data_IF_585420252022
#
_entry.id   IF_585420252022
#
_cell.length_a   1.000
_cell.length_b   1.000
_cell.length_c   1.000
_cell.angle_alpha   90.00
_cell.angle_beta   90.00
_cell.angle_gamma   90.00
#
_symmetry.space_group_name_H-M   'P 1'
#
loop_
_entity.id
_entity.type
_entity.pdbx_description
1 polymer ?
#
# COMPACT_ATOMS: atom_id res chain seq x y z
N UNK A 1 -9.17 28.71 48.61
CA UNK A 1 -9.13 28.83 47.38
C UNK A 1 -8.61 27.50 46.39
N UNK A 2 -8.48 26.24 46.38
CA UNK A 2 -8.06 25.19 46.32
C UNK A 2 -8.59 24.77 44.79
N UNK A 3 -9.64 24.67 44.84
CA UNK A 3 -11.01 24.94 43.52
C UNK A 3 -10.59 24.74 41.90
N UNK A 4 -10.01 26.41 42.40
CA UNK A 4 -9.59 27.15 40.95
C UNK A 4 -7.97 26.48 40.26
N UNK A 5 -7.47 25.82 41.01
CA UNK A 5 -5.90 25.16 41.15
C UNK A 5 -5.90 23.77 40.42
N UNK A 6 -7.31 22.82 41.09
CA UNK A 6 -7.72 21.64 40.02
C UNK A 6 -8.01 21.73 38.67
N UNK A 7 -8.87 23.00 38.51
CA UNK A 7 -9.63 22.69 37.44
C UNK A 7 -8.71 23.24 36.46
N UNK A 8 -7.50 23.87 36.60
CA UNK A 8 -6.73 23.98 35.74
C UNK A 8 -6.08 23.09 35.25
N UNK A 9 -5.68 21.93 36.46
CA UNK A 9 -5.10 20.95 36.06
C UNK A 9 -5.69 19.78 35.09
N UNK A 10 -7.28 19.69 35.00
CA UNK A 10 -7.73 19.30 33.73
C UNK A 10 -8.36 19.68 33.02
N UNK A 11 -7.82 21.26 32.79
CA UNK A 11 -7.91 21.99 31.51
C UNK A 11 -6.90 21.73 30.51
N UNK A 12 -5.50 21.77 31.30
CA UNK A 12 -4.00 21.73 30.65
C UNK A 12 -4.13 20.06 30.09
N UNK A 13 -4.87 18.83 31.21
CA UNK A 13 -4.52 17.84 30.53
C UNK A 13 -5.64 17.33 29.67
N UNK A 14 -6.86 18.17 29.09
CA UNK A 14 -7.58 17.78 28.47
C UNK A 14 -6.94 18.65 26.93
N UNK A 15 -6.15 19.80 27.15
CA UNK A 15 -5.83 20.30 26.35
C UNK A 15 -4.23 19.31 25.42
N UNK A 16 -3.37 18.73 26.15
CA UNK A 16 -2.62 17.94 26.01
C UNK A 16 -3.22 16.41 25.07
N UNK A 17 -4.22 15.97 25.65
CA UNK A 17 -5.01 14.82 24.76
C UNK A 17 -5.25 15.52 23.61
N UNK A 18 -5.81 16.32 23.40
CA UNK A 18 -6.36 17.05 22.05
C UNK A 18 -5.08 17.24 21.36
N UNK A 19 -3.85 17.74 21.88
CA UNK A 19 -2.51 17.64 20.81
C UNK A 19 -1.90 16.92 20.67
N UNK A 20 -1.87 15.54 21.42
CA UNK A 20 -1.70 14.37 21.01
C UNK A 20 -2.60 13.49 20.11
N UNK A 21 -3.74 13.92 19.58
CA UNK A 21 -4.18 13.37 18.44
C UNK A 21 -4.09 13.94 16.93
N UNK A 22 -3.15 15.19 16.85
CA UNK A 22 -2.88 15.45 15.65
C UNK A 22 -2.36 14.54 14.83
N UNK A 23 -2.50 13.21 14.92
CA UNK A 23 -1.83 12.09 13.60
C UNK A 23 -1.11 12.68 12.42
N UNK A 24 -0.45 12.65 11.61
CA UNK A 24 0.50 12.65 10.76
C UNK A 24 -0.56 12.56 9.82
N UNK A 25 -1.54 13.32 8.74
CA UNK A 25 -2.16 13.03 7.60
C UNK A 25 -1.46 12.46 6.75
N UNK A 26 -1.96 11.38 5.98
CA UNK A 26 -1.56 10.37 5.08
C UNK A 26 -0.58 11.42 4.04
N UNK A 27 1.08 10.86 4.11
CA UNK A 27 1.73 12.11 3.70
C UNK A 27 1.44 12.22 1.83
N UNK A 28 1.65 12.70 1.44
CA UNK A 28 1.44 12.94 -0.36
C UNK A 28 2.97 12.00 -0.49
N UNK A 29 3.99 11.64 0.48
CA UNK A 29 5.79 11.10 0.39
C UNK A 29 5.46 10.00 0.21
N UNK A 30 5.81 9.14 -1.24
CA UNK A 30 5.98 7.90 -1.67
C UNK A 30 7.29 7.32 -0.64
N UNK A 31 7.09 6.30 0.66
CA UNK A 31 7.91 5.96 0.75
C UNK A 31 9.49 5.54 0.08
N UNK A 32 10.54 5.89 0.18
CA UNK A 32 11.81 5.82 -0.55
C UNK A 32 12.11 4.25 -0.14
N UNK A 33 11.66 2.89 -0.62
CA UNK A 33 13.08 2.01 -0.26
C UNK A 33 14.34 1.93 -0.62
N UNK A 34 15.12 1.40 0.37
CA UNK A 34 16.47 1.21 0.15
C UNK A 34 16.70 0.94 -1.47
N UNK A 35 16.18 -0.61 -1.56
CA UNK A 35 16.22 -0.74 -3.31
C UNK A 35 14.86 -0.61 -4.02
N UNK A 36 15.17 0.32 -4.83
CA UNK A 36 14.21 1.03 -5.90
C UNK A 36 14.08 0.39 -6.91
N UNK A 37 12.55 0.09 -7.08
CA UNK A 37 11.99 -1.13 -8.16
C UNK A 37 11.45 -0.31 -9.40
N UNK A 38 11.42 -0.78 -10.73
CA UNK A 38 10.51 0.10 -11.70
C UNK A 38 9.82 -0.68 -11.86
N UNK A 39 8.51 -0.45 -12.00
CA UNK A 39 7.40 -0.98 -12.50
C UNK A 39 6.54 -0.16 -13.72
N UNK A 40 5.57 -0.83 -14.51
CA UNK A 40 4.63 -0.32 -15.26
C UNK A 40 3.32 -1.01 -14.75
N UNK A 41 2.38 -0.06 -14.34
CA UNK A 41 0.96 -0.03 -13.83
C UNK A 41 0.15 -0.12 -14.75
N UNK A 42 -1.04 -0.98 -15.32
CA UNK A 42 -2.08 -1.05 -15.76
C UNK A 42 -3.35 -0.94 -14.87
N UNK A 43 -4.00 0.04 -15.08
CA UNK A 43 -5.20 0.05 -14.15
C UNK A 43 -6.61 -0.79 -15.00
N UNK A 44 -7.36 -0.75 -14.50
CA UNK A 44 -9.06 -1.01 -14.61
C UNK A 44 -9.31 -0.02 -16.32
N UNK A 45 -9.46 1.11 -16.11
CA UNK A 45 -9.53 1.65 -17.47
C UNK A 45 -8.26 1.52 -18.69
N UNK A 46 -7.32 0.63 -18.24
CA UNK A 46 -5.95 0.64 -19.70
C UNK A 46 -5.22 1.46 -19.28
N UNK A 47 -5.19 2.49 -18.46
CA UNK A 47 -3.86 3.11 -18.61
C UNK A 47 -2.69 2.69 -17.89
N UNK A 48 -1.86 3.17 -18.69
CA UNK A 48 -0.15 2.62 -18.33
C UNK A 48 -0.02 3.66 -18.01
N UNK A 49 0.69 3.52 -16.72
CA UNK A 49 1.40 4.12 -15.92
C UNK A 49 2.84 3.67 -15.59
N UNK A 50 3.98 4.37 -16.03
CA UNK A 50 5.94 3.90 -15.12
C UNK A 50 5.74 4.76 -14.07
N UNK A 51 6.21 3.55 -13.12
CA UNK A 51 6.97 3.78 -12.04
C UNK A 51 8.19 3.53 -11.67
N UNK A 52 8.72 4.58 -10.47
CA UNK A 52 10.05 4.36 -10.14
C UNK A 52 9.91 4.36 -8.33
N UNK A 53 10.84 3.44 -7.80
CA UNK A 53 10.60 3.55 -6.45
C UNK A 53 9.34 2.42 -6.03
N UNK A 54 9.02 1.25 -6.57
CA UNK A 54 7.20 1.21 -6.55
C UNK A 54 7.84 0.42 -5.13
N UNK A 55 6.58 0.29 -4.73
CA UNK A 55 6.47 -0.45 -2.97
C UNK A 55 4.70 -0.59 -2.39
N UNK A 56 4.79 -1.41 -2.53
CA UNK A 56 3.33 -2.06 -1.52
C UNK A 56 3.10 -1.74 -0.61
N UNK A 57 2.13 -0.89 0.38
CA UNK A 57 1.91 -0.21 1.59
C UNK A 57 3.88 0.07 1.76
N UNK A 58 4.38 0.56 0.90
CA UNK A 58 5.93 1.11 1.60
C UNK A 58 6.74 0.08 1.59
N UNK A 59 6.51 -0.83 1.48
CA UNK A 59 7.54 -2.44 1.50
C UNK A 59 7.65 -2.48 0.32
N UNK A 60 9.12 -3.08 -0.33
CA UNK A 60 9.51 -4.03 -1.61
C UNK A 60 9.13 -5.36 -1.84
N UNK A 61 7.69 -5.90 -0.95
CA UNK A 61 7.32 -7.10 -1.06
C UNK A 61 5.63 -6.96 -1.50
N UNK A 62 5.47 -7.98 -2.30
CA UNK A 62 3.77 -8.24 -2.16
C UNK A 62 3.22 -9.14 -1.23
N UNK A 63 2.56 -9.17 0.08
CA UNK A 63 2.47 -9.85 1.04
C UNK A 63 0.36 -10.02 0.54
N UNK A 64 0.46 -10.94 0.91
CA UNK A 64 -1.39 -11.40 0.62
C UNK A 64 -1.41 -12.73 1.28
N UNK A 65 -2.98 -13.11 1.25
CA UNK A 65 -3.51 -14.42 1.62
C UNK A 65 -3.63 -15.91 0.58
N UNK A 66 -3.09 -16.70 0.83
CA UNK A 66 -3.54 -18.09 -0.16
C UNK A 66 -4.09 -19.05 0.91
N UNK A 67 -5.56 -19.30 0.24
CA UNK A 67 -6.19 -20.10 1.44
C UNK A 67 -6.17 -19.86 2.72
N UNK A 68 -5.44 -20.42 3.71
CA UNK A 68 -5.79 -19.94 5.32
C UNK A 68 -4.30 -19.16 5.50
N UNK A 69 -3.51 -19.52 4.51
CA UNK A 69 -1.50 -18.64 5.10
C UNK A 69 -1.43 -17.33 4.53
N UNK A 70 -0.53 -16.68 4.86
CA UNK A 70 -0.16 -15.56 4.46
C UNK A 70 1.45 -15.80 3.64
N UNK A 71 1.01 -15.24 2.69
CA UNK A 71 2.54 -15.29 1.52
C UNK A 71 2.85 -14.03 1.27
N UNK A 72 4.42 -13.99 1.47
CA UNK A 72 4.98 -13.03 1.34
C UNK A 72 6.29 -13.11 0.33
N UNK A 73 6.05 -12.45 -1.18
CA UNK A 73 6.90 -12.42 -2.31
C UNK A 73 7.80 -11.30 -2.54
N UNK A 74 9.14 -11.24 -2.49
CA UNK A 74 9.91 -9.90 -3.04
C UNK A 74 9.40 -9.56 -4.48
N UNK A 75 9.59 -7.87 -4.64
CA UNK A 75 9.58 -8.01 -5.88
C UNK A 75 10.67 -8.27 -6.93
N UNK A 76 11.70 -8.71 -6.32
CA UNK A 76 12.81 -9.20 -7.16
C UNK A 76 12.70 -10.05 -8.30
N UNK A 77 11.55 -11.08 -7.23
CA UNK A 77 11.41 -12.55 -7.57
C UNK A 77 10.01 -12.20 -8.91
N UNK A 78 9.25 -11.45 -8.66
CA UNK A 78 8.12 -11.18 -9.42
C UNK A 78 8.79 -11.02 -10.66
N UNK A 79 7.75 -11.25 -11.55
CA UNK A 79 7.88 -10.59 -13.11
C UNK A 79 6.45 -10.36 -13.63
N UNK A 80 5.36 -10.26 -13.02
CA UNK A 80 4.33 -9.55 -13.30
C UNK A 80 3.36 -9.81 -12.25
N UNK A 81 2.24 -9.19 -11.70
CA UNK A 81 1.26 -9.45 -11.14
C UNK A 81 -0.01 -9.03 -11.85
N UNK A 82 -1.11 -9.99 -11.93
CA UNK A 82 -2.36 -9.80 -13.20
C UNK A 82 -3.78 -9.95 -11.80
N UNK A 83 -4.37 -8.64 -12.53
CA UNK A 83 -5.83 -9.28 -11.10
C UNK A 83 -6.63 -10.27 -11.85
N UNK A 84 -7.27 -10.92 -11.36
CA UNK A 84 -8.01 -12.32 -11.57
C UNK A 84 -10.00 -11.55 -11.53
N UNK A 85 -9.74 -10.70 -10.68
CA UNK A 85 -10.85 -9.97 -10.10
C UNK A 85 -11.42 -9.72 -9.08
N UNK A 86 -12.11 -9.12 -8.61
CA UNK A 86 -12.63 -8.92 -7.15
C UNK A 86 -13.34 -9.75 -6.86
N UNK A 87 -12.79 -10.91 -5.39
CA UNK A 87 -13.13 -11.77 -4.84
C UNK A 87 -13.95 -11.40 -3.82
N UNK A 88 -14.78 -12.01 -2.96
CA UNK A 88 -16.17 -12.05 -1.98
C UNK A 88 -15.38 -11.23 -1.24
N UNK A 89 -16.45 -10.64 -0.49
CA UNK A 89 -15.75 -9.38 0.72
C UNK A 89 -14.97 -8.45 0.93
N UNK A 90 -14.86 -7.90 0.06
CA UNK A 90 -13.87 -6.29 -0.14
C UNK A 90 -12.40 -6.98 -0.26
N UNK A 91 -12.51 -8.05 -0.99
CA UNK A 91 -10.98 -8.41 -1.34
C UNK A 91 -10.53 -8.67 -2.81
N UNK A 92 -9.20 -8.49 -3.30
CA UNK A 92 -8.90 -8.43 -4.48
C UNK A 92 -7.57 -9.48 -4.40
N UNK A 93 -8.34 -10.45 -6.11
CA UNK A 93 -7.67 -11.29 -6.23
C UNK A 93 -6.67 -11.20 -7.13
N UNK A 94 -5.75 -11.58 -7.21
CA UNK A 94 -4.29 -11.66 -8.33
C UNK A 94 -3.42 -13.12 -8.57
N UNK A 95 -2.88 -13.67 -9.49
CA UNK A 95 -2.05 -14.08 -9.99
C UNK A 95 -0.77 -13.36 -9.82
N UNK A 96 0.16 -13.42 -9.27
CA UNK A 96 1.44 -13.38 -9.56
C UNK A 96 2.22 -14.45 -10.07
N UNK A 97 2.75 -13.57 -10.91
CA UNK A 97 3.50 -14.73 -12.16
C UNK A 97 5.27 -14.49 -11.78
N UNK A 98 6.26 -15.46 -11.07
CA UNK A 98 7.56 -15.59 -10.84
C UNK A 98 8.17 -15.75 -12.21
N UNK A 99 9.44 -14.61 -12.16
CA UNK A 99 10.71 -14.85 -12.67
C UNK A 99 11.19 -16.07 -12.63
N UNK A 100 10.96 -17.08 -12.06
CA UNK A 100 10.91 -18.93 -12.39
C UNK A 100 10.01 -19.31 -13.36
N UNK A 101 8.53 -18.84 -13.34
CA UNK A 101 7.81 -18.94 -14.04
C UNK A 101 6.89 -19.95 -13.59
N UNK A 102 7.30 -19.71 -11.98
CA UNK A 102 6.04 -20.38 -11.46
C UNK A 102 4.81 -18.87 -10.87
N UNK A 103 3.46 -19.50 -10.66
CA UNK A 103 1.91 -19.07 -10.55
C UNK A 103 2.16 -19.10 -9.26
N UNK A 104 1.65 -17.82 -8.86
CA UNK A 104 0.71 -17.92 -7.16
C UNK A 104 -0.18 -17.45 -7.29
N UNK A 105 -1.19 -17.54 -7.02
CA UNK A 105 -2.78 -16.93 -6.56
C UNK A 105 -2.70 -16.51 -5.20
N UNK A 106 -2.88 -14.98 -4.96
CA UNK A 106 -2.71 -13.90 -3.55
C UNK A 106 -4.08 -13.13 -3.82
N UNK A 107 -4.59 -13.55 -2.45
CA UNK A 107 -5.73 -12.73 -2.46
C UNK A 107 -5.51 -11.80 -1.44
N UNK A 108 -5.49 -10.00 -1.16
CA UNK A 108 -5.61 -9.03 -0.26
C UNK A 108 -6.87 -8.25 -0.52
N UNK A 109 -6.49 -7.22 0.49
CA UNK A 109 -7.18 -6.37 0.79
C UNK A 109 -7.97 -5.64 -0.47
N UNK A 110 -8.80 -4.77 -0.67
CA UNK A 110 -9.37 -4.01 -1.78
C UNK A 110 -8.42 -2.66 -1.09
N UNK A 111 -8.19 -2.45 -0.17
CA UNK A 111 -7.96 -0.93 0.29
C UNK A 111 -6.43 -0.32 0.54
N UNK A 112 -5.75 -1.84 0.23
CA UNK A 112 -4.10 -1.35 0.41
C UNK A 112 -3.64 -0.99 -1.32
N UNK A 113 -2.63 -0.41 -1.18
CA UNK A 113 -2.25 0.60 -2.01
C UNK A 113 -0.88 -0.05 -2.77
N UNK A 114 -0.84 0.23 -3.89
CA UNK A 114 0.63 0.37 -4.87
C UNK A 114 1.42 1.85 -4.63
N UNK A 115 1.81 1.90 -4.57
CA UNK A 115 2.84 3.56 -4.45
C UNK A 115 4.16 3.40 -5.27
N UNK A 116 4.40 4.65 -6.26
CA UNK A 116 5.81 4.75 -6.51
C UNK A 116 5.83 6.42 -7.36
N UNK A 117 6.97 6.31 -7.52
CA UNK A 117 7.15 7.99 -8.26
C UNK A 117 6.90 7.98 -10.13
N UNK A 118 6.43 8.69 -10.51
CA UNK A 118 6.15 8.81 -12.05
C UNK A 118 6.81 10.15 -12.48
N UNK A 119 7.46 10.59 -13.57
CA UNK A 119 7.90 11.70 -14.28
C UNK A 119 7.47 13.09 -13.71
N UNK A 120 5.82 13.13 -12.99
CA UNK A 120 5.19 14.25 -12.81
C UNK A 120 4.46 14.59 -11.79
N UNK A 121 5.18 13.12 -11.14
CA UNK A 121 4.90 13.41 -9.08
C UNK A 121 5.03 12.17 -8.57
N UNK A 122 3.65 11.79 -7.53
CA UNK A 122 3.77 10.53 -6.44
C UNK A 122 2.47 10.20 -7.63
N UNK A 123 2.75 8.57 -7.43
CA UNK A 123 2.03 7.84 -7.75
C UNK A 123 1.03 6.49 -6.88
N UNK A 124 -0.34 6.92 -6.84
CA UNK A 124 -1.13 6.25 -5.68
C UNK A 124 -2.12 5.39 -6.26
N UNK A 125 -2.35 3.97 -6.93
CA UNK A 125 -3.56 3.40 -6.88
C UNK A 125 -3.90 2.09 -5.56
N UNK A 126 -5.16 1.77 -5.71
CA UNK A 126 -5.84 0.89 -4.61
C UNK A 126 -5.80 -0.39 -5.47
N UNK A 127 -5.41 -1.20 -4.38
CA UNK A 127 -5.68 -2.71 -5.48
C UNK A 127 -6.41 -3.33 -6.55
N UNK A 128 -7.68 -2.15 -5.64
CA UNK A 128 -8.92 -3.07 -6.55
C UNK A 128 -9.10 -2.49 -7.87
N UNK A 129 -8.47 -1.33 -8.59
CA UNK A 129 -8.22 -0.77 -9.36
C UNK A 129 -7.02 -1.13 -10.19
N UNK A 130 -6.15 -1.91 -9.60
CA UNK A 130 -5.17 -2.41 -10.25
C UNK A 130 -5.72 -3.71 -11.12
N UNK A 131 -5.19 -3.43 -12.80
CA UNK A 131 -5.59 -4.52 -13.84
C UNK A 131 -4.00 -5.38 -13.75
N UNK A 132 -3.01 -4.84 -14.05
CA UNK A 132 -1.67 -5.54 -14.27
C UNK A 132 -0.61 -4.72 -13.45
N UNK A 133 0.37 -5.65 -13.27
CA UNK A 133 1.84 -4.42 -12.85
C UNK A 133 2.82 -5.63 -13.11
N UNK A 134 3.87 -5.15 -13.83
CA UNK A 134 4.84 -5.57 -14.80
C UNK A 134 6.36 -5.07 -14.09
N UNK A 135 6.91 -5.78 -12.88
CA UNK A 135 8.41 -5.16 -13.03
C UNK A 135 9.41 -5.74 -13.94
N UNK A 136 10.89 -4.32 -14.14
CA UNK A 136 11.52 -4.72 -14.98
C UNK A 136 12.66 -5.23 -14.44
#
# INVERSE_FOLDING_TARGET
MRIKRSFGVFAALFVWVMLVGMGKGPGSDVPVPEISFNATVKDDQEITTKVTNASWEGNIFFIGNRGKGTVTVSFEKIKKITSTGTGNNNKSDFQVTMKSGDVVAISLENDQRFLGTTSYGTYRILAKNIKEISFE
#
